data_IF_722643561715
#
_entry.id   IF_722643561715
#
_cell.length_a   1.000
_cell.length_b   1.000
_cell.length_c   1.000
_cell.angle_alpha   90.00
_cell.angle_beta   90.00
_cell.angle_gamma   90.00
#
_symmetry.space_group_name_H-M   'P 1'
#
loop_
_entity.id
_entity.type
_entity.pdbx_description
1 polymer ?
2 non-polymer ?
3 water ?
#
# COMPACT_ATOMS: atom_id res chain seq x y z
N UNK A 1 -17.96 -7.14 -0.97
CA UNK A 1 -16.67 -6.40 -1.17
C UNK A 1 -16.94 -5.08 -1.89
N UNK A 2 -15.97 -4.16 -1.88
CA UNK A 2 -16.18 -2.86 -2.52
C UNK A 2 -16.45 -2.96 -4.01
N UNK A 3 -17.08 -1.90 -4.50
CA UNK A 3 -17.43 -1.73 -5.90
C UNK A 3 -16.52 -0.65 -6.47
N UNK A 4 -15.92 -0.89 -7.63
CA UNK A 4 -15.10 0.11 -8.29
C UNK A 4 -15.90 1.39 -8.64
N UNK A 5 -15.37 2.54 -8.26
CA UNK A 5 -15.96 3.85 -8.56
C UNK A 5 -14.80 4.63 -9.17
N UNK A 6 -14.86 4.93 -10.46
CA UNK A 6 -13.76 5.64 -11.13
C UNK A 6 -13.35 6.91 -10.39
N UNK A 7 -12.05 7.09 -10.22
CA UNK A 7 -11.55 8.23 -9.47
C UNK A 7 -11.59 9.46 -10.35
N UNK A 8 -11.79 10.60 -9.71
CA UNK A 8 -11.62 11.88 -10.38
C UNK A 8 -10.15 12.14 -10.65
N UNK A 9 -9.84 12.84 -11.73
CA UNK A 9 -8.46 13.13 -12.14
C UNK A 9 -7.63 13.90 -11.11
N UNK A 10 -8.28 14.85 -10.43
CA UNK A 10 -7.63 15.62 -9.39
C UNK A 10 -7.23 14.76 -8.20
N UNK A 11 -8.09 13.81 -7.83
CA UNK A 11 -7.79 12.84 -6.78
C UNK A 11 -6.64 11.92 -7.15
N UNK A 12 -6.59 11.49 -8.41
CA UNK A 12 -5.42 10.75 -8.90
C UNK A 12 -4.14 11.59 -8.73
N UNK A 13 -4.21 12.87 -9.08
CA UNK A 13 -3.04 13.72 -8.90
C UNK A 13 -2.64 13.85 -7.44
N UNK A 14 -3.64 13.88 -6.55
CA UNK A 14 -3.34 14.05 -5.12
C UNK A 14 -2.62 12.82 -4.58
N UNK A 15 -3.07 11.64 -5.01
CA UNK A 15 -2.37 10.40 -4.69
C UNK A 15 -0.96 10.38 -5.29
N UNK A 16 -0.81 10.66 -6.58
CA UNK A 16 0.53 10.63 -7.17
C UNK A 16 1.50 11.62 -6.48
N UNK A 17 1.02 12.83 -6.20
CA UNK A 17 1.91 13.84 -5.62
C UNK A 17 2.26 13.58 -4.17
N UNK A 18 1.29 13.12 -3.37
CA UNK A 18 1.57 12.80 -1.99
C UNK A 18 2.42 11.53 -1.87
N UNK A 19 2.18 10.57 -2.76
CA UNK A 19 3.04 9.40 -2.85
C UNK A 19 4.49 9.76 -3.14
N UNK A 20 4.67 10.68 -4.08
CA UNK A 20 6.02 11.12 -4.43
C UNK A 20 6.79 11.70 -3.24
N UNK A 21 6.05 12.17 -2.23
CA UNK A 21 6.67 12.73 -1.02
C UNK A 21 7.19 11.65 -0.06
N UNK A 22 6.70 10.41 -0.20
CA UNK A 22 7.09 9.33 0.71
C UNK A 22 7.69 8.12 0.03
N UNK A 23 7.70 8.08 -1.30
CA UNK A 23 8.12 6.83 -1.94
C UNK A 23 9.59 6.46 -1.82
N UNK A 24 10.41 7.42 -1.38
CA UNK A 24 11.79 7.13 -1.11
C UNK A 24 12.01 6.90 0.39
N UNK A 25 10.92 6.64 1.11
CA UNK A 25 10.96 6.32 2.53
C UNK A 25 10.49 4.88 2.75
N UNK A 26 10.90 3.96 1.87
CA UNK A 26 10.39 2.58 1.88
C UNK A 26 10.59 1.89 3.22
N UNK A 27 11.79 2.02 3.78
CA UNK A 27 12.08 1.37 5.06
C UNK A 27 11.19 1.93 6.16
N UNK A 28 11.02 3.26 6.18
CA UNK A 28 10.19 3.89 7.20
C UNK A 28 8.73 3.49 7.03
N UNK A 29 8.28 3.33 5.78
CA UNK A 29 6.88 2.91 5.58
C UNK A 29 6.69 1.50 6.14
N UNK A 30 7.62 0.59 5.86
CA UNK A 30 7.49 -0.77 6.38
C UNK A 30 7.61 -0.82 7.88
N UNK A 31 8.59 -0.09 8.42
CA UNK A 31 8.70 -0.01 9.87
C UNK A 31 7.39 0.50 10.50
N UNK A 32 6.79 1.53 9.90
CA UNK A 32 5.55 2.06 10.46
C UNK A 32 4.43 1.03 10.44
N UNK A 33 4.36 0.27 9.37
CA UNK A 33 3.35 -0.78 9.25
C UNK A 33 3.54 -1.82 10.33
N UNK A 34 4.75 -2.36 10.50
CA UNK A 34 4.96 -3.40 11.49
C UNK A 34 4.84 -2.85 12.92
N UNK A 35 5.26 -1.60 13.16
CA UNK A 35 5.11 -0.98 14.49
C UNK A 35 3.62 -0.89 14.84
N UNK A 36 2.79 -0.50 13.87
CA UNK A 36 1.38 -0.33 14.09
C UNK A 36 0.64 -1.67 14.15
N UNK A 37 1.16 -2.68 13.43
CA UNK A 37 0.57 -4.01 13.33
C UNK A 37 1.60 -5.12 13.53
N UNK A 38 2.09 -5.30 14.75
CA UNK A 38 3.06 -6.38 15.00
C UNK A 38 2.57 -7.77 14.57
N UNK A 39 1.27 -8.03 14.66
CA UNK A 39 0.73 -9.33 14.22
C UNK A 39 0.93 -9.57 12.73
N UNK A 40 1.04 -8.50 11.94
CA UNK A 40 1.36 -8.68 10.52
C UNK A 40 2.81 -9.12 10.31
N UNK A 41 3.73 -8.55 11.08
CA UNK A 41 5.15 -8.96 11.01
C UNK A 41 5.33 -10.46 11.28
N UNK A 42 4.48 -11.03 12.15
CA UNK A 42 4.55 -12.43 12.48
C UNK A 42 4.26 -13.37 11.30
N UNK A 43 3.74 -12.82 10.20
CA UNK A 43 3.47 -13.64 9.01
C UNK A 43 4.68 -13.81 8.10
N UNK A 44 5.69 -12.96 8.29
CA UNK A 44 6.84 -12.92 7.37
C UNK A 44 7.96 -13.87 7.74
N UNK A 45 8.42 -14.68 6.78
CA UNK A 45 9.50 -15.61 7.04
C UNK A 45 10.78 -14.94 7.52
N UNK A 46 11.10 -13.78 6.95
CA UNK A 46 12.32 -13.09 7.31
C UNK A 46 12.21 -12.28 8.61
N UNK A 47 10.98 -11.99 9.04
CA UNK A 47 10.77 -11.05 10.16
C UNK A 47 10.08 -11.60 11.40
N UNK A 48 9.39 -12.73 11.26
CA UNK A 48 8.61 -13.26 12.40
C UNK A 48 9.56 -13.52 13.55
N UNK A 49 9.15 -13.04 14.72
CA UNK A 49 9.90 -13.28 15.95
C UNK A 49 11.14 -12.42 16.13
N UNK A 50 11.46 -11.58 15.15
CA UNK A 50 12.64 -10.75 15.26
C UNK A 50 12.24 -9.41 15.87
N UNK A 51 13.16 -8.77 16.55
CA UNK A 51 12.87 -7.47 17.13
C UNK A 51 12.84 -6.38 16.05
N UNK A 52 11.76 -5.60 16.02
CA UNK A 52 11.63 -4.62 14.95
C UNK A 52 12.73 -3.60 14.97
N UNK A 53 13.22 -3.24 16.17
CA UNK A 53 14.28 -2.25 16.28
C UNK A 53 15.59 -2.75 15.70
N UNK A 54 15.79 -4.08 15.72
CA UNK A 54 16.97 -4.75 15.15
C UNK A 54 16.87 -4.85 13.65
N UNK A 55 15.66 -5.05 13.15
CA UNK A 55 15.45 -5.24 11.71
C UNK A 55 15.71 -3.99 10.86
N UNK A 56 15.35 -2.81 11.35
CA UNK A 56 15.55 -1.58 10.60
C UNK A 56 17.06 -1.34 10.23
N UNK A 57 17.34 -0.91 9.01
CA UNK A 57 18.71 -0.74 8.51
C UNK A 57 19.44 -2.05 8.18
N UNK A 58 18.71 -3.15 8.12
CA UNK A 58 19.28 -4.40 7.60
C UNK A 58 18.81 -4.62 6.20
N UNK A 59 19.62 -5.34 5.45
CA UNK A 59 19.29 -5.57 4.05
C UNK A 59 18.02 -6.38 3.82
N UNK A 60 17.75 -7.46 4.57
CA UNK A 60 16.48 -8.17 4.36
C UNK A 60 15.26 -7.25 4.56
N UNK A 61 15.33 -6.36 5.53
CA UNK A 61 14.23 -5.42 5.75
C UNK A 61 14.05 -4.43 4.61
N UNK A 62 15.15 -3.80 4.17
CA UNK A 62 15.09 -2.89 3.03
C UNK A 62 14.64 -3.67 1.78
N UNK A 63 15.08 -4.93 1.66
CA UNK A 63 14.69 -5.71 0.50
C UNK A 63 13.15 -5.84 0.41
N UNK A 64 12.51 -6.24 1.51
CA UNK A 64 11.06 -6.41 1.45
C UNK A 64 10.35 -5.03 1.25
N UNK A 65 10.85 -4.02 1.96
CA UNK A 65 10.31 -2.68 1.84
C UNK A 65 10.34 -2.20 0.39
N UNK A 66 11.46 -2.46 -0.28
CA UNK A 66 11.62 -2.11 -1.68
C UNK A 66 10.69 -2.89 -2.59
N UNK A 67 10.52 -4.18 -2.31
CA UNK A 67 9.57 -4.99 -3.08
C UNK A 67 8.15 -4.43 -3.01
N UNK A 68 7.66 -4.07 -1.81
CA UNK A 68 6.30 -3.54 -1.64
C UNK A 68 6.17 -2.26 -2.43
N UNK A 69 7.15 -1.39 -2.26
CA UNK A 69 7.08 -0.06 -2.85
C UNK A 69 7.19 -0.11 -4.37
N UNK A 70 7.95 -1.08 -4.87
CA UNK A 70 8.05 -1.29 -6.31
C UNK A 70 6.67 -1.50 -6.92
N UNK A 71 5.86 -2.33 -6.27
CA UNK A 71 4.51 -2.62 -6.78
C UNK A 71 3.61 -1.40 -6.62
N UNK A 72 3.67 -0.74 -5.47
CA UNK A 72 2.84 0.46 -5.31
C UNK A 72 3.20 1.52 -6.35
N UNK A 73 4.50 1.75 -6.54
CA UNK A 73 4.99 2.70 -7.53
C UNK A 73 4.42 2.41 -8.90
N UNK A 74 4.49 1.15 -9.32
CA UNK A 74 3.95 0.79 -10.62
C UNK A 74 2.46 1.01 -10.70
N UNK A 75 1.75 0.57 -9.66
CA UNK A 75 0.29 0.73 -9.70
C UNK A 75 -0.07 2.21 -9.81
N UNK A 76 0.59 3.05 -9.02
CA UNK A 76 0.23 4.44 -9.01
C UNK A 76 0.60 5.07 -10.37
N UNK A 77 1.71 4.64 -10.98
CA UNK A 77 2.09 5.09 -12.34
C UNK A 77 1.05 4.77 -13.41
N UNK A 78 0.39 3.63 -13.25
CA UNK A 78 -0.65 3.16 -14.16
C UNK A 78 -2.03 3.84 -14.00
N UNK A 79 -2.19 4.62 -12.93
CA UNK A 79 -3.45 5.34 -12.69
C UNK A 79 -3.63 6.50 -13.65
N UNK A 80 -4.88 6.82 -13.98
CA UNK A 80 -5.19 8.07 -14.66
C UNK A 80 -5.38 7.99 -16.16
N UNK A 81 -5.15 6.81 -16.72
CA UNK A 81 -5.15 6.56 -18.16
C UNK A 81 -6.00 5.33 -18.48
N UNK A 82 -7.01 5.49 -19.33
CA UNK A 82 -7.89 4.37 -19.61
C UNK A 82 -7.16 3.16 -20.21
N UNK A 83 -6.22 3.40 -21.13
CA UNK A 83 -5.56 2.27 -21.79
C UNK A 83 -4.68 1.47 -20.84
N UNK A 84 -4.39 2.02 -19.65
CA UNK A 84 -3.61 1.33 -18.63
C UNK A 84 -4.46 0.60 -17.59
N UNK A 85 -5.78 0.75 -17.68
CA UNK A 85 -6.64 0.12 -16.67
C UNK A 85 -6.51 -1.42 -16.65
N UNK A 86 -6.50 -2.13 -17.79
CA UNK A 86 -6.27 -3.58 -17.75
C UNK A 86 -4.95 -3.95 -17.09
N UNK A 87 -3.87 -3.25 -17.42
CA UNK A 87 -2.58 -3.51 -16.81
C UNK A 87 -2.61 -3.27 -15.30
N UNK A 88 -3.25 -2.17 -14.91
CA UNK A 88 -3.36 -1.87 -13.48
C UNK A 88 -4.15 -2.95 -12.76
N UNK A 89 -5.29 -3.34 -13.33
CA UNK A 89 -6.07 -4.38 -12.68
C UNK A 89 -5.35 -5.72 -12.59
N UNK A 90 -4.51 -6.01 -13.58
CA UNK A 90 -3.76 -7.25 -13.54
C UNK A 90 -2.68 -7.22 -12.45
N UNK A 91 -2.06 -6.07 -12.26
CA UNK A 91 -1.14 -5.92 -11.12
C UNK A 91 -1.87 -6.17 -9.79
N UNK A 92 -3.04 -5.55 -9.64
CA UNK A 92 -3.80 -5.69 -8.40
C UNK A 92 -4.27 -7.12 -8.19
N UNK A 93 -4.79 -7.76 -9.24
CA UNK A 93 -5.30 -9.12 -9.12
C UNK A 93 -4.19 -10.09 -8.72
N UNK A 94 -3.03 -9.93 -9.36
CA UNK A 94 -1.91 -10.80 -9.02
C UNK A 94 -1.48 -10.66 -7.56
N UNK A 95 -1.52 -9.45 -7.04
CA UNK A 95 -1.19 -9.25 -5.61
C UNK A 95 -2.22 -9.91 -4.71
N UNK A 96 -3.49 -9.88 -5.11
CA UNK A 96 -4.52 -10.57 -4.36
C UNK A 96 -4.30 -12.08 -4.39
N UNK A 97 -4.04 -12.64 -5.58
CA UNK A 97 -3.76 -14.07 -5.72
C UNK A 97 -2.56 -14.47 -4.85
N UNK A 98 -1.50 -13.67 -4.92
CA UNK A 98 -0.28 -14.01 -4.19
C UNK A 98 -0.51 -13.97 -2.68
N UNK A 99 -1.27 -12.98 -2.22
CA UNK A 99 -1.48 -12.84 -0.79
C UNK A 99 -2.51 -13.81 -0.24
N UNK A 100 -3.39 -14.31 -1.10
CA UNK A 100 -4.34 -15.36 -0.67
C UNK A 100 -3.55 -16.55 -0.13
N UNK A 101 -2.47 -16.89 -0.83
CA UNK A 101 -1.64 -18.03 -0.46
C UNK A 101 -0.91 -17.85 0.86
N UNK A 102 -0.88 -16.62 1.36
CA UNK A 102 -0.16 -16.27 2.58
C UNK A 102 -1.09 -16.05 3.77
N UNK A 103 -2.38 -16.30 3.57
CA UNK A 103 -3.38 -16.12 4.63
C UNK A 103 -3.63 -14.67 5.03
N UNK A 104 -3.42 -13.75 4.09
CA UNK A 104 -3.64 -12.33 4.36
C UNK A 104 -5.11 -12.00 4.07
N UNK A 105 -5.76 -11.33 5.03
CA UNK A 105 -7.20 -11.02 4.93
C UNK A 105 -7.47 -9.62 4.39
N UNK A 106 -8.74 -9.40 4.09
CA UNK A 106 -9.18 -8.07 3.71
C UNK A 106 -8.85 -7.04 4.82
N UNK A 107 -9.11 -7.41 6.08
CA UNK A 107 -8.81 -6.54 7.21
C UNK A 107 -7.31 -6.22 7.29
N UNK A 108 -6.47 -7.22 6.97
CA UNK A 108 -5.02 -6.96 6.93
C UNK A 108 -4.67 -5.88 5.93
N UNK A 109 -5.29 -5.91 4.75
CA UNK A 109 -5.07 -4.82 3.78
C UNK A 109 -5.55 -3.48 4.31
N UNK A 110 -6.69 -3.48 4.99
CA UNK A 110 -7.18 -2.25 5.59
C UNK A 110 -6.23 -1.71 6.67
N UNK A 111 -5.59 -2.63 7.41
CA UNK A 111 -4.61 -2.24 8.43
C UNK A 111 -3.41 -1.56 7.76
N UNK A 112 -2.99 -2.10 6.62
CA UNK A 112 -1.88 -1.49 5.86
C UNK A 112 -2.29 -0.09 5.42
N UNK A 113 -3.52 0.06 4.93
CA UNK A 113 -4.05 1.38 4.59
C UNK A 113 -4.03 2.34 5.79
N UNK A 114 -4.53 1.87 6.93
CA UNK A 114 -4.56 2.69 8.14
C UNK A 114 -3.18 3.21 8.53
N UNK A 115 -2.20 2.30 8.50
CA UNK A 115 -0.85 2.71 8.81
C UNK A 115 -0.28 3.70 7.78
N UNK A 116 -0.51 3.44 6.48
CA UNK A 116 -0.03 4.35 5.43
C UNK A 116 -0.67 5.72 5.57
N UNK A 117 -1.98 5.77 5.91
CA UNK A 117 -2.67 7.04 6.10
C UNK A 117 -2.00 7.86 7.20
N UNK A 118 -1.67 7.20 8.31
CA UNK A 118 -0.98 7.88 9.40
C UNK A 118 0.39 8.37 8.95
N UNK A 119 1.09 7.56 8.16
CA UNK A 119 2.40 7.96 7.67
C UNK A 119 2.30 9.15 6.71
N UNK A 120 1.33 9.13 5.80
CA UNK A 120 1.14 10.24 4.88
C UNK A 120 0.75 11.51 5.65
N UNK A 121 -0.08 11.35 6.67
CA UNK A 121 -0.45 12.50 7.49
C UNK A 121 0.77 13.11 8.19
N UNK A 122 1.67 12.25 8.65
CA UNK A 122 2.92 12.69 9.29
C UNK A 122 3.91 13.32 8.31
N UNK A 123 4.01 12.80 7.09
CA UNK A 123 5.15 13.16 6.23
C UNK A 123 4.85 13.91 4.94
N UNK A 124 3.62 13.83 4.43
CA UNK A 124 3.27 14.52 3.19
C UNK A 124 2.85 15.94 3.49
N UNK A 125 3.67 16.90 3.10
CA UNK A 125 3.33 18.29 3.34
C UNK A 125 1.97 18.65 2.76
N UNK A 126 1.18 19.37 3.55
CA UNK A 126 -0.13 19.83 3.12
C UNK A 126 -1.25 18.81 3.16
N UNK A 127 -0.98 17.64 3.74
CA UNK A 127 -1.98 16.59 3.85
C UNK A 127 -3.23 17.14 4.54
N UNK A 128 -4.40 16.85 3.97
CA UNK A 128 -5.66 17.30 4.54
C UNK A 128 -6.79 16.34 4.21
N UNK A 129 -8.03 16.72 4.51
CA UNK A 129 -9.15 15.84 4.26
C UNK A 129 -9.31 15.45 2.79
N UNK A 130 -8.90 16.33 1.89
CA UNK A 130 -8.97 16.03 0.47
C UNK A 130 -7.97 14.93 0.11
N UNK A 131 -6.77 15.01 0.69
CA UNK A 131 -5.74 13.98 0.47
C UNK A 131 -6.29 12.66 0.95
N UNK A 132 -6.88 12.67 2.15
CA UNK A 132 -7.42 11.44 2.71
C UNK A 132 -8.53 10.85 1.85
N UNK A 133 -9.44 11.72 1.38
CA UNK A 133 -10.53 11.31 0.50
C UNK A 133 -10.00 10.69 -0.79
N UNK A 134 -8.96 11.29 -1.37
CA UNK A 134 -8.38 10.77 -2.61
C UNK A 134 -7.80 9.36 -2.41
N UNK A 135 -6.99 9.18 -1.36
CA UNK A 135 -6.47 7.84 -1.06
C UNK A 135 -7.56 6.82 -0.72
N UNK A 136 -8.62 7.26 -0.04
CA UNK A 136 -9.74 6.38 0.30
C UNK A 136 -10.34 5.83 -1.00
N UNK A 137 -10.48 6.70 -2.00
CA UNK A 137 -11.07 6.31 -3.29
C UNK A 137 -10.17 5.33 -4.03
N UNK A 138 -8.86 5.57 -3.96
CA UNK A 138 -7.89 4.67 -4.57
C UNK A 138 -7.91 3.29 -3.91
N UNK A 139 -7.88 3.28 -2.58
CA UNK A 139 -7.97 2.01 -1.86
C UNK A 139 -9.28 1.26 -2.11
N UNK A 140 -10.40 1.98 -2.16
CA UNK A 140 -11.69 1.36 -2.48
C UNK A 140 -11.57 0.57 -3.79
N UNK A 141 -10.98 1.21 -4.79
CA UNK A 141 -10.85 0.59 -6.10
C UNK A 141 -9.87 -0.59 -6.07
N UNK A 142 -8.74 -0.42 -5.38
CA UNK A 142 -7.83 -1.56 -5.19
C UNK A 142 -8.58 -2.75 -4.57
N UNK A 143 -9.31 -2.50 -3.48
CA UNK A 143 -10.04 -3.55 -2.78
C UNK A 143 -11.11 -4.23 -3.63
N UNK A 144 -11.72 -3.47 -4.54
CA UNK A 144 -12.76 -4.04 -5.37
C UNK A 144 -12.23 -5.20 -6.23
N UNK A 145 -10.94 -5.14 -6.54
CA UNK A 145 -10.29 -6.16 -7.36
C UNK A 145 -9.51 -7.15 -6.50
N UNK A 146 -8.90 -6.65 -5.42
CA UNK A 146 -8.08 -7.51 -4.56
C UNK A 146 -8.91 -8.40 -3.62
N UNK A 147 -9.92 -7.85 -2.97
CA UNK A 147 -10.72 -8.62 -1.99
C UNK A 147 -11.33 -9.91 -2.55
N UNK A 148 -11.90 -9.90 -3.76
CA UNK A 148 -12.43 -11.15 -4.35
C UNK A 148 -11.37 -12.22 -4.58
N UNK A 149 -10.08 -11.87 -4.56
CA UNK A 149 -9.02 -12.86 -4.74
C UNK A 149 -8.54 -13.42 -3.42
N UNK A 150 -9.00 -12.88 -2.30
CA UNK A 150 -8.49 -13.32 -1.00
C UNK A 150 -9.30 -14.46 -0.41
X LIG B 1 5.17 -10.70 0.14
X LIG B 1 3.51 -6.66 -1.96
X LIG B 1 0.42 -6.04 1.72
X LIG B 1 2.07 -10.06 3.84
X LIG B 1 5.03 -9.63 -0.70
X LIG B 1 5.84 -9.39 -1.88
X LIG B 1 5.37 -8.28 -2.43
X LIG B 1 4.24 -7.80 -1.70
X LIG B 1 5.91 -7.62 -3.72
X LIG B 1 7.09 -10.23 -2.30
X LIG B 1 6.80 -11.57 -3.00
X LIG B 1 6.14 -11.35 -4.33
X LIG B 1 5.02 -11.86 -4.55
X LIG B 1 6.73 -10.64 -5.20
X LIG B 1 2.57 -6.10 -1.14
X LIG B 1 1.85 -4.87 -1.34
X LIG B 1 0.99 -4.70 -0.31
X LIG B 1 1.14 -5.85 0.55
X LIG B 1 2.09 -3.92 -2.55
X LIG B 1 -0.02 -3.57 0.02
X LIG B 1 -0.31 -2.56 -0.80
X LIG B 1 0.59 -7.05 2.62
X LIG B 1 -0.14 -7.25 3.88
X LIG B 1 0.34 -8.34 4.48
X LIG B 1 1.36 -8.91 3.61
X LIG B 1 -1.27 -6.32 4.39
X LIG B 1 -0.11 -8.95 5.83
X LIG B 1 0.50 -8.80 6.88
X LIG B 1 3.01 -10.61 3.01
X LIG B 1 3.71 -11.83 3.30
X LIG B 1 4.66 -12.03 2.15
X LIG B 1 4.46 -10.88 1.30
X LIG B 1 3.52 -12.73 4.53
X LIG B 1 5.66 -13.21 1.99
X LIG B 1 6.93 -12.95 2.78
X LIG B 1 7.84 -14.16 2.71
X LIG B 1 7.71 -14.98 1.78
X LIG B 1 8.70 -14.31 3.62
X LIG B 1 4.06 -8.66 -0.63
X LIG B 1 2.12 -6.68 0.06
X LIG B 1 1.49 -8.10 2.48
X LIG B 1 3.45 -10.07 1.80
X LIG B 1 2.77 -8.38 0.92
#
# INVERSE_FOLDING_TARGET
DPTWVDMEAGDIALVKSSWAQIHDKEVDILYNFFKSYPASQAKFSAFAGKDLESLKDTAPFALHATRIVSVINEAIALMGVAENRPALKNVLKQQGINHKGRGVTAAHFEEFETALEAFLESHASGYNAGTKKAWDSAFNNMYSVVFPEL
HEM CHA CHB CHC CHD C1A C2A C3A C4A CMA CAA CBA CGA O1A O2A C1B C2B C3B C4B CMB CAB CBB C1C C2C C3C C4C CMC CAC CBC C1D C2D C3D C4D CMD CAD CBD CGD O1D O2D NA NB NC ND FE
#
